data_IF_849937891030
#
_entry.id   IF_849937891030
#
_cell.length_a   1.000
_cell.length_b   1.000
_cell.length_c   1.000
_cell.angle_alpha   90.00
_cell.angle_beta   90.00
_cell.angle_gamma   90.00
#
_symmetry.space_group_name_H-M   'P 1'
#
loop_
_entity.id
_entity.type
_entity.pdbx_description
1 polymer ?
#
# COMPACT_ATOMS: atom_id res chain seq x y z
N UNK A 1 -27.33 14.20 0.89
CA UNK A 1 -25.76 14.65 0.90
C UNK A 1 -25.29 12.98 0.30
N UNK A 2 -24.55 13.30 -1.05
CA UNK A 2 -24.56 12.27 -1.68
C UNK A 2 -22.73 12.00 -0.20
N UNK A 3 -23.11 11.02 0.22
CA UNK A 3 -21.79 10.65 0.76
C UNK A 3 -20.74 9.98 -0.57
N UNK A 4 -19.50 10.68 -0.49
CA UNK A 4 -18.77 10.59 -1.77
C UNK A 4 -18.61 9.35 -1.86
N UNK A 5 -18.41 8.61 -3.32
CA UNK A 5 -18.25 7.00 -3.78
C UNK A 5 -16.97 7.28 -3.19
N UNK A 6 -15.92 6.56 -1.95
CA UNK A 6 -14.41 6.71 -1.64
C UNK A 6 -13.81 5.98 -2.60
N UNK A 7 -14.16 4.55 -3.37
CA UNK A 7 -13.46 4.34 -4.49
C UNK A 7 -13.03 5.31 -5.23
N UNK A 8 -13.97 6.22 -5.81
CA UNK A 8 -14.24 6.98 -6.50
C UNK A 8 -13.38 7.83 -6.61
N UNK A 9 -13.05 8.86 -5.15
CA UNK A 9 -12.25 9.56 -4.71
C UNK A 9 -10.53 9.38 -4.51
N UNK A 10 -10.54 7.82 -4.40
CA UNK A 10 -9.09 7.28 -3.72
C UNK A 10 -8.52 7.02 -5.77
N UNK A 11 -9.75 6.36 -6.58
CA UNK A 11 -8.73 6.51 -7.74
C UNK A 11 -8.87 7.50 -8.39
N UNK A 12 -9.16 8.61 -8.29
CA UNK A 12 -8.90 10.14 -8.26
C UNK A 12 -7.41 10.21 -7.64
N UNK A 13 -7.15 10.41 -7.01
CA UNK A 13 -6.32 10.54 -6.08
C UNK A 13 -4.99 10.01 -6.52
N UNK A 14 -4.80 8.76 -6.86
CA UNK A 14 -3.87 7.91 -7.47
C UNK A 14 -3.73 8.41 -9.04
N UNK A 15 -5.08 8.53 -9.65
CA UNK A 15 -4.55 9.20 -11.07
C UNK A 15 -3.97 10.64 -11.26
N UNK A 16 -3.94 11.30 -10.38
CA UNK A 16 -3.56 12.44 -10.10
C UNK A 16 -2.08 12.48 -9.68
N UNK A 17 -1.73 11.82 -9.37
CA UNK A 17 -0.24 11.47 -9.12
C UNK A 17 0.11 11.54 -7.51
N UNK A 18 -1.21 11.49 -6.76
CA UNK A 18 -0.98 10.70 -5.19
C UNK A 18 -0.44 9.79 -4.75
N UNK A 19 0.60 9.67 -4.67
CA UNK A 19 1.68 8.13 -4.51
C UNK A 19 1.61 7.54 -3.33
N UNK A 20 1.77 8.59 -2.30
CA UNK A 20 1.44 7.92 -0.71
C UNK A 20 0.32 8.63 -0.21
N UNK A 21 -0.84 7.78 0.36
CA UNK A 21 -1.87 7.90 0.92
C UNK A 21 -1.76 7.44 2.65
N UNK A 22 -2.38 8.38 3.64
CA UNK A 22 -2.00 7.82 4.79
C UNK A 22 -3.77 7.75 5.06
N UNK A 23 -4.13 6.76 5.41
CA UNK A 23 -5.91 5.84 5.53
C UNK A 23 -5.68 5.91 7.31
N UNK A 24 -6.78 6.89 7.99
CA UNK A 24 -6.68 6.59 8.87
C UNK A 24 -8.69 5.85 9.12
N UNK A 25 -8.04 4.95 9.50
CA UNK A 25 -9.98 4.12 10.24
C UNK A 25 -9.49 2.86 10.87
N UNK A 26 -10.59 2.30 11.49
CA UNK A 26 -10.62 1.70 12.96
C UNK A 26 -11.02 0.47 12.40
N UNK A 27 -11.45 0.41 11.03
CA UNK A 27 -12.07 -1.03 10.12
C UNK A 27 -11.03 -1.58 9.05
N UNK A 28 -10.10 -2.15 9.69
CA UNK A 28 -8.82 -2.78 8.54
C UNK A 28 -9.52 -3.85 7.65
N UNK A 29 -10.72 -4.59 8.23
CA UNK A 29 -11.07 -5.36 7.17
C UNK A 29 -12.17 -4.56 5.63
N UNK A 30 -12.37 -3.41 5.91
CA UNK A 30 -13.29 -2.46 5.00
C UNK A 30 -12.50 -1.68 4.52
N UNK A 31 -11.51 -1.21 5.09
CA UNK A 31 -9.95 -0.43 3.94
C UNK A 31 -9.51 -1.38 2.95
N UNK A 32 -9.22 -2.99 3.46
CA UNK A 32 -8.98 -4.10 2.45
C UNK A 32 -9.67 -4.27 1.56
N UNK A 33 -11.15 -4.24 1.55
CA UNK A 33 -12.17 -4.31 0.92
C UNK A 33 -12.58 -3.16 -0.14
N UNK A 34 -12.07 -2.05 -0.07
CA UNK A 34 -12.12 -0.82 -0.28
C UNK A 34 -10.90 -0.85 -0.92
N UNK A 35 -10.00 -1.00 -0.77
CA UNK A 35 -8.76 -1.31 -1.67
C UNK A 35 -8.57 -2.11 -2.90
N UNK A 36 -9.12 -3.11 -2.55
CA UNK A 36 -8.84 -4.26 -3.26
C UNK A 36 -10.24 -3.78 -4.32
N UNK A 37 -11.32 -3.34 -4.55
CA UNK A 37 -12.12 -2.50 -5.13
C UNK A 37 -11.66 -0.76 -6.53
N UNK A 38 -10.60 -0.44 -5.11
CA UNK A 38 -9.97 0.78 -6.12
C UNK A 38 -9.11 -0.02 -7.06
N UNK A 39 -8.25 -0.93 -6.49
CA UNK A 39 -7.32 -1.95 -7.68
C UNK A 39 -7.65 -2.60 -8.82
N UNK A 40 -9.31 -2.97 -8.71
CA UNK A 40 -9.31 -3.68 -9.68
C UNK A 40 -9.94 -2.73 -11.16
N UNK A 41 -10.67 -0.75 -10.37
CA UNK A 41 -11.23 -0.61 -11.31
C UNK A 41 -9.36 0.70 -11.52
N UNK A 42 -8.39 -0.08 -11.00
CA UNK A 42 -6.94 0.93 -11.90
C UNK A 42 -6.53 0.01 -12.39
N UNK A 43 -7.28 -1.16 -12.48
CA UNK A 43 -6.57 -2.70 -13.44
C UNK A 43 -4.75 -2.85 -12.82
N UNK A 44 -4.65 -2.21 -11.74
CA UNK A 44 -3.36 -2.63 -10.83
C UNK A 44 -3.63 -3.86 -9.69
N UNK A 45 -2.27 -4.74 -9.83
CA UNK A 45 -2.60 -5.78 -8.57
C UNK A 45 -2.52 -4.43 -7.21
N UNK A 46 -3.19 -5.77 -6.36
CA UNK A 46 -3.15 -5.30 -4.48
C UNK A 46 -2.20 -6.13 -3.92
N UNK A 47 -0.99 -5.15 -3.33
CA UNK A 47 -0.48 -5.67 -2.53
C UNK A 47 -0.48 -5.41 -0.53
N UNK A 48 0.20 -6.30 0.13
CA UNK A 48 -0.01 -6.33 1.40
C UNK A 48 1.04 -6.59 2.19
N UNK A 49 1.67 -5.56 2.99
CA UNK A 49 2.54 -5.75 3.94
C UNK A 49 2.04 -5.79 4.90
N UNK A 50 2.63 -6.69 5.98
CA UNK A 50 2.86 -6.81 7.09
C UNK A 50 4.47 -6.92 8.26
N UNK A 51 4.61 -6.83 8.69
CA UNK A 51 6.11 -6.75 9.37
C UNK A 51 6.38 -8.40 9.70
N UNK A 52 4.70 -9.20 10.28
CA UNK A 52 4.93 -10.57 10.28
C UNK A 52 4.81 -11.73 9.27
N UNK A 53 4.49 -11.12 7.76
CA UNK A 53 3.97 -11.70 6.71
C UNK A 53 4.88 -11.30 5.65
N UNK A 54 5.62 -10.00 5.62
CA UNK A 54 6.43 -9.64 4.40
C UNK A 54 5.03 -8.46 3.46
N UNK A 55 5.61 -8.50 2.25
CA UNK A 55 4.95 -8.36 1.14
C UNK A 55 4.55 -9.39 0.17
N UNK A 56 3.35 -9.22 0.32
CA UNK A 56 2.66 -10.56 -0.90
C UNK A 56 1.48 -9.81 -1.60
N UNK A 57 0.91 -10.36 -2.70
CA UNK A 57 0.08 -10.47 -3.45
C UNK A 57 -1.22 -10.86 -3.40
N UNK A 58 -2.46 -9.95 -2.74
CA UNK A 58 -3.77 -10.43 -2.47
C UNK A 58 -4.41 -11.97 -2.95
N UNK A 59 -3.84 -11.70 -4.47
CA UNK A 59 -4.57 -12.98 -5.06
C UNK A 59 -3.27 -14.05 -5.45
N UNK A 60 -2.78 -14.26 -4.91
CA UNK A 60 -1.12 -15.13 -4.92
C UNK A 60 -0.94 -15.42 -3.80
N UNK A 61 -0.50 -16.84 -3.37
CA UNK A 61 0.27 -17.24 -2.31
C UNK A 61 1.58 -17.18 -2.23
N UNK A 62 2.23 -16.47 -0.90
CA UNK A 62 3.40 -16.42 -0.73
C UNK A 62 3.85 -14.74 -0.22
N UNK A 63 5.19 -14.48 -0.15
CA UNK A 63 5.40 -13.74 0.25
C UNK A 63 6.49 -13.35 -0.34
N UNK A 64 7.46 -11.80 -0.89
CA UNK A 64 8.61 -11.66 -1.31
C UNK A 64 9.65 -12.01 -0.13
N UNK A 65 10.78 -12.79 -0.27
CA UNK A 65 11.69 -13.13 0.80
C UNK A 65 12.12 -12.14 1.62
N UNK A 66 12.44 -11.88 2.99
CA UNK A 66 12.77 -10.99 3.56
C UNK A 66 12.87 -9.87 3.50
N UNK A 67 11.01 -9.31 3.03
CA UNK A 67 10.01 -8.37 2.57
C UNK A 67 9.96 -7.83 4.35
N UNK A 68 9.70 -8.90 5.24
CA UNK A 68 8.95 -8.42 6.94
C UNK A 68 10.03 -7.23 7.29
N UNK A 69 11.66 -6.98 6.82
CA UNK A 69 12.13 -5.51 6.96
C UNK A 69 11.56 -4.47 6.12
N UNK A 70 11.02 -3.51 6.66
CA UNK A 70 10.29 -2.35 5.78
C UNK A 70 11.30 -1.89 4.99
N UNK A 71 12.40 -1.94 5.13
CA UNK A 71 13.68 -1.13 3.80
C UNK A 71 13.46 -2.26 2.64
N UNK A 72 13.85 -3.31 3.00
CA UNK A 72 13.85 -4.33 2.29
C UNK A 72 12.68 -4.10 0.85
N UNK A 73 11.46 -4.42 1.85
CA UNK A 73 9.94 -4.45 1.15
C UNK A 73 10.11 -3.03 0.46
N UNK A 74 10.46 -1.58 0.90
CA UNK A 74 10.21 -0.29 0.12
C UNK A 74 11.34 -0.56 -1.25
N UNK A 75 12.59 -1.23 -1.43
CA UNK A 75 13.16 -1.57 -2.13
C UNK A 75 12.95 -2.03 -3.32
N UNK A 76 12.22 -3.29 -2.98
CA UNK A 76 11.85 -4.41 -3.78
C UNK A 76 10.92 -3.54 -4.66
N UNK A 77 9.93 -2.72 -3.90
CA UNK A 77 8.71 -1.99 -4.65
C UNK A 77 9.22 -0.83 -5.71
N UNK A 78 10.46 0.09 -5.29
CA UNK A 78 11.57 0.40 -6.12
C UNK A 78 11.70 0.32 -7.18
N UNK A 79 12.44 -1.07 -7.00
CA UNK A 79 12.73 -1.68 -8.33
C UNK A 79 11.65 -2.25 -9.06
N UNK A 80 10.62 -2.18 -9.05
CA UNK A 80 9.42 -3.06 -9.73
C UNK A 80 8.90 -1.85 -10.83
N UNK A 81 8.70 -2.23 -12.10
CA UNK A 81 8.67 -1.36 -13.28
C UNK A 81 6.80 -1.81 -12.87
N UNK A 82 6.69 -2.41 -12.70
CA UNK A 82 5.02 -2.38 -12.48
C UNK A 82 4.06 -1.73 -11.49
N UNK A 83 3.12 -0.95 -12.12
CA UNK A 83 2.19 -0.31 -11.10
C UNK A 83 1.20 -1.55 -10.40
N UNK A 84 1.47 -0.83 -9.21
CA UNK A 84 0.89 -1.30 -8.11
C UNK A 84 0.05 -0.31 -7.24
N UNK A 85 -0.80 -0.98 -6.44
CA UNK A 85 -1.55 -0.55 -4.96
C UNK A 85 -0.73 -1.49 -4.10
N UNK A 86 0.21 -0.53 -3.01
CA UNK A 86 0.27 -1.40 -2.04
C UNK A 86 -0.18 -0.65 -0.43
N UNK A 87 -0.74 -2.03 0.20
CA UNK A 87 -1.14 -1.24 1.68
C UNK A 87 -0.50 -1.98 2.71
N UNK A 88 0.16 -0.61 3.31
CA UNK A 88 1.16 -1.06 4.62
C UNK A 88 -0.17 -0.83 5.69
N UNK A 89 0.17 -1.77 6.63
CA UNK A 89 -0.76 -1.80 7.74
C UNK A 89 -0.30 -1.33 9.05
N UNK A 90 1.19 -1.68 9.20
CA UNK A 90 2.19 -1.58 10.49
C UNK A 90 3.18 -0.72 10.13
N UNK A 91 3.81 0.28 9.03
CA UNK A 91 4.64 0.53 8.34
C UNK A 91 4.65 1.92 9.85
N UNK A 92 3.32 2.59 10.41
CA UNK A 92 3.73 3.85 10.71
C UNK A 92 4.73 4.20 12.29
N UNK A 93 4.73 3.22 12.75
CA UNK A 93 5.78 3.36 13.78
C UNK A 93 7.23 3.57 13.12
N UNK A 94 7.66 3.03 12.27
CA UNK A 94 8.70 2.73 11.70
C UNK A 94 9.26 4.29 10.83
N UNK A 95 8.23 4.98 10.15
CA UNK A 95 8.92 6.32 9.42
C UNK A 95 9.42 7.20 10.21
N UNK A 96 9.21 7.32 11.97
CA UNK A 96 9.43 8.17 12.19
C UNK A 96 10.69 7.94 13.26
N UNK A 97 11.34 6.77 13.11
CA UNK A 97 12.24 5.64 13.98
C UNK A 97 13.31 5.42 12.66
N UNK A 98 13.41 5.22 11.61
CA UNK A 98 14.04 4.58 10.63
C UNK A 98 14.45 5.59 9.42
N UNK A 99 15.56 6.66 9.35
CA UNK A 99 15.53 7.52 8.12
C UNK A 99 16.24 6.66 6.93
N UNK A 100 16.22 5.23 6.88
CA UNK A 100 16.27 4.58 5.19
C UNK A 100 14.83 4.77 5.07
N UNK A 101 13.90 4.37 6.12
CA UNK A 101 12.81 4.00 5.83
C UNK A 101 11.80 5.29 5.05
N UNK A 102 11.91 6.36 5.79
CA UNK A 102 11.78 7.91 5.80
C UNK A 102 12.18 8.33 4.24
N UNK A 103 13.19 8.23 3.93
CA UNK A 103 13.92 8.33 2.86
C UNK A 103 13.26 7.70 1.41
N UNK A 104 12.64 6.50 1.68
CA UNK A 104 11.97 5.71 0.40
C UNK A 104 10.66 6.12 0.18
N UNK A 105 10.33 7.04 0.98
CA UNK A 105 8.95 8.18 0.94
C UNK A 105 9.20 9.14 0.30
N UNK A 106 9.80 9.92 0.38
CA UNK A 106 10.22 11.19 -0.80
C UNK A 106 10.74 10.74 -2.19
N UNK A 107 11.35 9.87 -2.44
CA UNK A 107 11.43 9.44 -3.98
C UNK A 107 10.34 8.94 -4.86
#
# INVERSE_FOLDING_TARGET
MSLADPIHELVLLVRSGHQLLHLNSDEDERVSALLLHVAERLDYPLFTWTRIRGLGRVDLSGAVYDSDDPAKALRHIAASDQPALYHFTDLAPHLGQDAIVAAHMRE
#
